data_IF_653978592271
#
_entry.id   IF_653978592271
#
_cell.length_a   1.000
_cell.length_b   1.000
_cell.length_c   1.000
_cell.angle_alpha   90.00
_cell.angle_beta   90.00
_cell.angle_gamma   90.00
#
_symmetry.space_group_name_H-M   'P 1'
#
loop_
_entity.id
_entity.type
_entity.pdbx_description
1 polymer ?
#
# COMPACT_ATOMS: atom_id res chain seq x y z
N UNK A 1 18.23 -15.72 27.84
CA UNK A 1 18.39 -13.98 27.76
C UNK A 1 17.29 -13.33 26.76
N UNK A 2 16.22 -12.41 27.51
CA UNK A 2 15.75 -11.57 26.75
C UNK A 2 15.97 -10.53 26.70
N UNK A 3 15.74 -9.44 25.95
CA UNK A 3 15.52 -8.27 25.55
C UNK A 3 14.22 -7.41 24.70
N UNK A 4 13.28 -6.89 25.57
CA UNK A 4 12.19 -6.22 24.61
C UNK A 4 12.53 -4.59 24.07
N UNK A 5 11.70 -4.22 23.15
CA UNK A 5 11.97 -3.26 22.85
C UNK A 5 10.49 -3.31 22.10
N UNK A 6 10.01 -1.83 22.75
CA UNK A 6 8.61 -1.53 22.45
C UNK A 6 8.30 -0.56 21.63
N UNK A 7 8.40 -0.58 20.69
CA UNK A 7 7.94 0.88 19.38
C UNK A 7 6.44 1.35 19.31
N UNK A 8 6.66 2.69 19.38
CA UNK A 8 4.94 3.20 19.24
C UNK A 8 5.00 4.03 17.69
N UNK A 9 3.21 4.04 17.97
CA UNK A 9 3.22 4.90 16.68
C UNK A 9 3.83 6.64 16.80
N UNK A 10 5.02 7.20 17.70
CA UNK A 10 5.65 8.29 17.27
C UNK A 10 6.94 7.65 16.69
N UNK A 11 7.29 6.91 17.25
CA UNK A 11 8.96 6.38 16.14
C UNK A 11 8.58 5.98 14.45
N UNK A 12 7.07 5.17 14.65
CA UNK A 12 6.74 4.35 13.55
C UNK A 12 5.37 5.38 13.21
N UNK A 13 5.09 6.18 12.43
CA UNK A 13 3.52 6.12 13.09
C UNK A 13 2.79 5.84 11.23
N UNK A 14 1.72 5.43 11.18
CA UNK A 14 1.24 5.02 9.87
C UNK A 14 0.74 5.90 8.82
N UNK A 15 1.18 5.46 7.89
CA UNK A 15 1.33 6.65 6.78
C UNK A 15 -0.20 7.42 6.82
N UNK A 16 -0.52 8.34 6.16
CA UNK A 16 -1.58 9.01 6.04
C UNK A 16 -2.32 8.41 4.89
N UNK A 17 -1.94 8.00 3.86
CA UNK A 17 -2.40 7.07 2.77
C UNK A 17 -3.39 5.74 3.20
N UNK A 18 -2.80 5.14 4.20
CA UNK A 18 -2.94 4.09 5.01
C UNK A 18 -4.31 4.49 5.83
N UNK A 19 -4.20 5.12 6.18
CA UNK A 19 -5.42 5.60 7.35
C UNK A 19 -6.42 6.17 6.65
N UNK A 20 -6.19 6.83 4.91
CA UNK A 20 -7.47 7.12 4.39
C UNK A 20 -8.43 6.35 3.93
N UNK A 21 -7.37 4.55 3.66
CA UNK A 21 -7.76 3.83 3.08
C UNK A 21 -8.62 3.33 3.98
N UNK A 22 -8.07 2.96 5.36
CA UNK A 22 -8.94 2.39 6.45
C UNK A 22 -10.15 3.03 6.75
N UNK A 23 -10.24 4.59 6.75
CA UNK A 23 -11.21 5.04 6.80
C UNK A 23 -12.17 5.20 5.98
N UNK A 24 -11.96 4.99 4.82
CA UNK A 24 -12.77 4.41 3.70
C UNK A 24 -13.66 3.31 3.95
N UNK A 25 -12.64 2.64 4.17
CA UNK A 25 -13.27 0.98 4.74
C UNK A 25 -14.63 0.64 5.68
N UNK A 26 -14.10 1.16 7.09
CA UNK A 26 -14.64 1.89 7.85
C UNK A 26 -16.26 2.42 7.84
N UNK A 27 -15.87 3.27 6.96
CA UNK A 27 -17.41 4.18 6.48
C UNK A 27 -17.87 3.39 5.27
N UNK A 28 -17.91 2.40 5.01
CA UNK A 28 -18.29 1.93 3.89
C UNK A 28 -18.88 2.53 2.62
N UNK A 29 -17.69 3.60 2.58
CA UNK A 29 -17.60 4.64 1.58
C UNK A 29 -16.34 4.18 0.09
N UNK A 30 -17.29 4.55 -0.46
CA UNK A 30 -16.56 4.14 -2.26
C UNK A 30 -15.04 5.05 -2.26
N UNK A 31 -13.79 4.63 -2.36
CA UNK A 31 -12.87 4.92 -2.91
C UNK A 31 -13.46 5.88 -4.19
N UNK A 32 -12.35 7.17 -3.64
CA UNK A 32 -12.43 7.87 -4.65
C UNK A 32 -12.03 7.85 -6.11
N UNK A 33 -12.75 7.81 -7.49
CA UNK A 33 -12.54 7.77 -8.90
C UNK A 33 -10.66 8.13 -9.09
N UNK A 34 -10.54 6.81 -9.82
CA UNK A 34 -9.44 6.39 -10.31
C UNK A 34 -9.21 7.29 -11.39
N UNK A 35 -8.51 8.77 -11.56
CA UNK A 35 -7.73 9.36 -12.73
C UNK A 35 -6.59 8.82 -13.42
N UNK A 36 -7.67 7.97 -13.90
CA UNK A 36 -6.54 7.33 -15.63
C UNK A 36 -6.16 8.12 -16.37
N UNK A 37 -5.68 9.20 -16.45
CA UNK A 37 -5.63 10.33 -17.13
C UNK A 37 -4.24 10.27 -18.40
N UNK A 38 -4.86 11.05 -19.14
CA UNK A 38 -3.88 11.35 -20.66
C UNK A 38 -2.96 12.13 -20.11
N UNK A 39 -1.53 11.35 -20.89
CA UNK A 39 -0.43 12.65 -20.81
C UNK A 39 -0.20 13.72 -20.95
N UNK A 40 -1.10 14.19 -21.38
CA UNK A 40 -1.58 15.98 -21.52
C UNK A 40 -2.28 16.23 -20.72
N UNK A 41 -2.95 15.74 -19.47
CA UNK A 41 -3.62 17.00 -18.97
C UNK A 41 -3.25 16.42 -17.64
N UNK A 42 -2.16 15.48 -17.20
CA UNK A 42 -1.26 15.61 -15.65
C UNK A 42 -1.26 16.75 -15.24
N UNK A 43 -2.44 17.39 -14.28
CA UNK A 43 -1.62 18.18 -13.13
C UNK A 43 -1.00 17.48 -12.13
N UNK A 44 -0.08 18.10 -11.24
CA UNK A 44 0.35 17.45 -10.22
C UNK A 44 -0.92 17.74 -9.29
N UNK A 45 -0.83 16.02 -8.82
CA UNK A 45 -2.27 15.45 -7.90
C UNK A 45 -2.60 16.35 -6.65
N UNK A 46 -3.24 16.66 -6.31
CA UNK A 46 -3.74 17.94 -4.82
C UNK A 46 -3.87 16.80 -3.87
N UNK A 47 -4.54 15.53 -4.53
CA UNK A 47 -4.96 14.74 -3.46
C UNK A 47 -3.83 14.21 -2.46
N UNK A 48 -2.65 14.53 -2.43
CA UNK A 48 -2.06 14.21 -1.40
C UNK A 48 -2.15 15.04 -0.22
N UNK A 49 -2.66 16.19 -0.49
CA UNK A 49 -2.68 17.60 -0.06
C UNK A 49 -4.11 17.29 0.72
N UNK A 50 -5.30 16.79 0.13
CA UNK A 50 -6.00 16.84 0.70
C UNK A 50 -6.35 15.30 1.81
N UNK A 51 -5.52 14.50 1.32
CA UNK A 51 -5.46 13.56 2.65
C UNK A 51 -4.28 14.04 3.88
N UNK A 52 -3.19 14.85 3.66
CA UNK A 52 -2.90 14.88 4.72
C UNK A 52 -3.80 16.18 5.42
N UNK A 53 -4.82 16.89 5.10
CA UNK A 53 -5.93 17.87 5.65
C UNK A 53 -6.95 16.23 6.70
N UNK A 54 -7.49 15.81 6.24
CA UNK A 54 -8.07 14.73 6.49
C UNK A 54 -7.15 13.59 7.28
N UNK A 55 -5.96 13.75 7.44
CA UNK A 55 -5.50 12.64 8.35
C UNK A 55 -5.56 12.74 9.98
N UNK A 56 -5.65 13.64 10.47
CA UNK A 56 -5.98 13.39 11.83
C UNK A 56 -7.37 13.34 11.94
N UNK A 57 -8.29 13.40 11.76
CA UNK A 57 -10.04 13.00 11.74
C UNK A 57 -9.52 11.96 12.11
N UNK A 58 -9.26 11.06 10.52
CA UNK A 58 -9.31 10.01 10.17
C UNK A 58 -8.95 8.99 10.96
N UNK A 59 -7.11 9.51 11.31
CA UNK A 59 -6.60 8.58 12.42
C UNK A 59 -7.60 8.22 13.57
N UNK A 60 -8.06 9.44 14.29
CA UNK A 60 -9.01 9.10 15.35
C UNK A 60 -9.84 8.31 15.02
N UNK A 61 -10.78 8.51 14.24
CA UNK A 61 -11.62 7.64 13.37
C UNK A 61 -10.86 6.10 13.11
N UNK A 62 -9.88 5.64 12.90
CA UNK A 62 -9.93 4.65 12.43
C UNK A 62 -9.47 4.09 14.10
N UNK A 63 -8.22 4.43 14.50
CA UNK A 63 -8.37 3.86 16.38
C UNK A 63 -9.34 3.70 17.36
N UNK A 64 -10.62 4.58 16.91
CA UNK A 64 -11.29 4.18 17.77
C UNK A 64 -12.12 3.24 17.12
N UNK A 65 -12.33 2.62 16.39
CA UNK A 65 -12.97 1.73 15.88
C UNK A 65 -11.81 0.38 15.72
N UNK A 66 -12.50 -0.64 16.27
CA UNK A 66 -11.88 -2.05 16.19
C UNK A 66 -10.97 -2.74 14.90
N UNK A 67 -12.64 -2.51 14.21
CA UNK A 67 -11.88 -2.79 12.69
C UNK A 67 -10.79 -2.37 12.18
N UNK A 68 -10.32 -0.73 12.34
CA UNK A 68 -9.44 0.02 12.22
C UNK A 68 -7.87 -0.65 13.12
N UNK A 69 -8.45 -0.57 14.38
CA UNK A 69 -7.17 -1.45 15.09
C UNK A 69 -6.70 -2.59 14.36
N UNK A 70 -7.65 -3.73 14.01
CA UNK A 70 -7.51 -4.77 13.63
C UNK A 70 -6.53 -4.30 12.23
N UNK A 71 -6.63 -3.79 11.72
CA UNK A 71 -5.62 -3.28 10.44
C UNK A 71 -4.45 -2.37 10.50
N UNK A 72 -4.48 -1.61 11.52
CA UNK A 72 -3.51 -1.20 12.30
C UNK A 72 -2.35 -2.54 12.93
N UNK A 73 -2.79 -3.07 13.59
CA UNK A 73 -2.11 -4.13 14.36
C UNK A 73 -1.92 -5.16 13.46
N UNK A 74 -2.52 -5.56 12.20
CA UNK A 74 -1.90 -6.06 11.03
C UNK A 74 -0.65 -5.75 10.35
N UNK A 75 -0.84 -4.28 10.10
CA UNK A 75 0.42 -3.47 9.74
C UNK A 75 1.53 -3.94 10.37
N UNK A 76 1.68 -3.21 11.91
CA UNK A 76 2.88 -3.54 12.75
C UNK A 76 3.28 -4.83 12.62
N UNK A 77 2.16 -6.23 12.76
CA UNK A 77 2.93 -7.25 12.28
C UNK A 77 3.52 -7.73 11.32
N UNK A 78 2.96 -7.33 10.44
CA UNK A 78 3.70 -7.49 9.05
C UNK A 78 5.28 -6.63 9.05
N UNK A 79 4.82 -5.24 9.72
CA UNK A 79 6.40 -4.43 9.79
C UNK A 79 7.27 -5.20 10.68
N UNK A 80 7.34 -5.70 11.47
CA UNK A 80 7.94 -6.69 12.53
C UNK A 80 8.28 -7.67 11.85
N UNK A 81 7.47 -8.17 11.13
CA UNK A 81 8.06 -9.47 10.36
C UNK A 81 9.10 -9.33 9.03
N UNK A 82 8.84 -8.01 8.17
CA UNK A 82 9.44 -7.79 7.42
C UNK A 82 10.96 -7.33 8.07
N UNK A 83 11.21 -6.69 8.44
CA UNK A 83 12.41 -5.68 9.67
C UNK A 83 13.02 -7.06 10.13
N UNK A 84 12.49 -8.00 10.95
CA UNK A 84 13.03 -9.54 11.55
C UNK A 84 13.28 -10.85 10.69
N UNK A 85 12.75 -10.44 9.22
CA UNK A 85 13.05 -11.68 8.37
C UNK A 85 12.14 -13.13 8.87
N UNK A 86 10.68 -12.39 9.60
CA UNK A 86 10.06 -13.74 9.87
C UNK A 86 9.12 -14.19 8.92
N UNK A 87 10.10 -15.19 7.74
CA UNK A 87 9.36 -15.48 7.04
C UNK A 87 7.82 -16.01 7.17
N UNK A 88 7.25 -17.06 8.38
CA UNK A 88 6.50 -18.07 8.77
C UNK A 88 4.96 -16.56 8.86
N UNK A 89 5.08 -15.64 9.00
CA UNK A 89 4.20 -14.24 9.24
C UNK A 89 3.94 -13.60 7.76
N UNK A 90 4.66 -13.59 6.81
CA UNK A 90 4.54 -13.29 5.38
C UNK A 90 4.09 -14.49 4.45
N UNK A 91 4.24 -16.21 5.08
CA UNK A 91 4.14 -17.24 4.33
C UNK A 91 2.72 -17.08 3.52
N UNK A 92 1.49 -16.77 4.28
CA UNK A 92 0.35 -16.81 3.40
C UNK A 92 0.00 -15.96 2.47
N UNK A 93 0.71 -14.78 2.48
CA UNK A 93 0.95 -13.81 1.69
C UNK A 93 1.48 -14.12 0.24
N UNK A 94 3.09 -14.83 0.81
CA UNK A 94 3.72 -15.16 -0.80
C UNK A 94 2.72 -16.08 -1.53
N UNK A 95 2.23 -17.21 -0.93
CA UNK A 95 1.08 -18.26 -1.16
C UNK A 95 0.10 -17.87 -1.92
N UNK A 96 -0.42 -17.13 -1.34
CA UNK A 96 -1.97 -16.91 -1.67
C UNK A 96 -2.09 -15.79 -2.62
N UNK A 97 -1.21 -14.67 -2.70
CA UNK A 97 -0.81 -13.32 -3.72
C UNK A 97 0.00 -13.82 -4.81
N UNK A 98 -0.23 -12.93 -6.14
CA UNK A 98 0.74 -13.23 -7.37
C UNK A 98 0.63 -11.81 -7.61
N UNK A 99 1.81 -11.14 -7.49
CA UNK A 99 1.78 -9.53 -7.81
C UNK A 99 2.54 -9.54 -8.88
N UNK A 100 1.69 -8.71 -10.31
CA UNK A 100 2.19 -8.68 -11.31
C UNK A 100 2.81 -6.93 -11.30
N UNK A 101 3.92 -6.33 -11.13
CA UNK A 101 4.66 -5.10 -11.03
C UNK A 101 4.88 -4.52 -12.86
N UNK A 102 4.29 -3.62 -12.55
CA UNK A 102 4.22 -2.73 -13.58
C UNK A 102 5.75 -1.42 -13.73
N UNK A 103 6.49 -2.20 -13.43
CA UNK A 103 7.71 -1.17 -13.25
C UNK A 103 8.56 -0.93 -14.67
N UNK A 104 9.02 0.54 -15.25
CA UNK A 104 8.97 1.31 -16.21
C UNK A 104 9.27 2.85 -16.00
N UNK A 105 9.85 3.20 -16.55
CA UNK A 105 10.39 4.69 -16.98
C UNK A 105 8.51 5.53 -16.85
N UNK A 106 8.69 6.79 -15.88
CA UNK A 106 7.82 7.58 -15.86
C UNK A 106 7.44 7.79 -17.83
N UNK A 107 5.91 7.96 -17.84
CA UNK A 107 5.25 8.32 -19.33
C UNK A 107 5.42 7.35 -20.13
N UNK A 108 6.00 6.27 -20.11
CA UNK A 108 5.73 5.43 -21.00
C UNK A 108 4.80 3.94 -20.89
N UNK A 109 3.45 4.46 -20.65
CA UNK A 109 2.20 3.50 -20.60
C UNK A 109 1.91 2.92 -20.02
N UNK A 110 2.89 2.52 -18.62
CA UNK A 110 2.53 1.88 -17.46
C UNK A 110 0.96 2.20 -16.61
N UNK A 111 0.60 3.10 -16.72
CA UNK A 111 -0.70 3.56 -16.17
C UNK A 111 -1.70 3.01 -17.06
N UNK A 112 -1.51 2.77 -18.52
CA UNK A 112 -2.26 2.14 -19.51
C UNK A 112 -2.47 0.84 -19.07
N UNK A 113 -1.22 -0.18 -19.38
CA UNK A 113 -1.31 -1.80 -18.81
C UNK A 113 -1.53 -1.63 -17.61
N UNK A 114 -1.52 -1.06 -16.52
CA UNK A 114 -2.17 -1.13 -15.08
C UNK A 114 -3.57 -1.55 -15.39
N UNK A 115 -4.14 -0.51 -16.44
CA UNK A 115 -5.93 -0.55 -16.46
C UNK A 115 -5.90 -1.79 -17.25
N UNK A 116 -5.47 -2.31 -18.42
CA UNK A 116 -6.15 -3.00 -18.75
C UNK A 116 -5.67 -4.26 -18.14
N UNK A 117 -4.77 -4.23 -17.29
CA UNK A 117 -4.51 -5.58 -16.17
C UNK A 117 -5.65 -5.63 -15.24
N UNK A 118 -6.15 -4.80 -14.69
CA UNK A 118 -7.72 -4.51 -14.39
C UNK A 118 -8.78 -5.03 -15.06
N UNK A 119 -9.01 -4.69 -16.52
CA UNK A 119 -10.17 -4.90 -16.55
C UNK A 119 -9.94 -6.40 -17.35
N UNK A 120 -8.83 -6.92 -17.28
CA UNK A 120 -8.85 -8.67 -18.13
C UNK A 120 -9.16 -9.49 -16.55
N UNK A 121 -8.66 -8.84 -15.32
CA UNK A 121 -9.32 -9.49 -14.10
C UNK A 121 -10.78 -8.99 -14.01
N UNK A 122 -11.33 -8.39 -14.70
CA UNK A 122 -12.66 -7.99 -14.34
C UNK A 122 -13.13 -6.89 -13.81
N UNK A 123 -12.51 -6.40 -13.33
CA UNK A 123 -12.07 -4.77 -12.32
C UNK A 123 -13.09 -3.89 -13.47
N UNK A 124 -13.23 -2.88 -12.47
CA UNK A 124 -13.92 -1.63 -12.99
C UNK A 124 -12.66 -0.51 -12.64
N UNK A 125 -11.90 -0.37 -13.35
CA UNK A 125 -10.28 0.49 -12.96
C UNK A 125 -10.64 1.61 -12.57
N UNK A 126 -11.90 2.78 -12.44
CA UNK A 126 -12.05 4.14 -11.86
C UNK A 126 -12.51 3.59 -10.61
N UNK A 127 -12.86 2.15 -10.17
CA UNK A 127 -13.23 1.90 -8.44
C UNK A 127 -12.06 1.67 -8.40
N UNK A 128 -11.23 1.04 -8.34
CA UNK A 128 -9.50 0.50 -7.86
C UNK A 128 -9.50 1.62 -6.95
N UNK A 129 -8.51 1.28 -5.37
CA UNK A 129 -8.17 2.59 -4.76
C UNK A 129 -6.57 3.11 -5.40
N UNK A 130 -6.76 4.37 -5.78
CA UNK A 130 -5.40 4.93 -6.24
C UNK A 130 -4.25 4.16 -5.38
N UNK A 131 -4.22 3.99 -4.10
CA UNK A 131 -3.12 3.72 -3.20
C UNK A 131 -2.77 2.10 -3.45
N UNK A 132 -3.76 1.21 -4.11
CA UNK A 132 -3.75 -0.34 -4.53
C UNK A 132 -2.94 0.82 -5.86
N UNK A 133 -3.61 0.76 -6.96
CA UNK A 133 -3.48 0.49 -8.28
C UNK A 133 -1.68 1.54 -8.50
N UNK A 134 -1.78 2.59 -8.57
CA UNK A 134 -0.42 3.51 -8.21
C UNK A 134 0.76 3.80 -7.79
N UNK A 135 1.33 4.55 -8.47
CA UNK A 135 3.16 4.30 -8.05
C UNK A 135 3.85 4.70 -7.03
N UNK A 136 2.33 5.44 -6.29
CA UNK A 136 2.40 6.83 -5.33
C UNK A 136 2.61 5.77 -3.85
N UNK A 137 2.12 4.50 -3.93
CA UNK A 137 2.69 3.40 -2.16
C UNK A 137 2.88 2.26 -2.94
N UNK A 138 3.49 1.15 -2.33
CA UNK A 138 4.46 1.34 -0.81
C UNK A 138 5.43 2.45 -1.46
N UNK A 139 5.83 3.23 0.07
CA UNK A 139 7.01 4.54 -0.36
C UNK A 139 8.53 3.72 -1.17
N UNK A 140 9.18 3.45 -1.81
CA UNK A 140 10.59 2.72 -2.49
C UNK A 140 11.03 4.60 -2.70
N UNK A 141 12.38 4.62 -1.95
CA UNK A 141 13.53 5.97 -2.06
C UNK A 141 14.38 5.45 -2.11
N UNK A 142 15.51 6.00 -2.85
CA UNK A 142 16.91 5.88 -3.02
C UNK A 142 16.74 5.74 -1.39
N UNK A 143 18.67 5.23 -0.95
CA UNK A 143 19.04 5.07 0.50
C UNK A 143 19.42 6.11 1.05
N UNK A 144 18.65 6.63 1.93
CA UNK A 144 18.56 8.09 2.97
C UNK A 144 18.66 7.17 4.43
N UNK A 145 19.53 7.68 4.93
CA UNK A 145 20.15 7.78 6.42
C UNK A 145 20.39 8.98 7.43
N UNK A 146 19.32 10.01 7.87
CA UNK A 146 19.28 10.82 8.58
C UNK A 146 18.65 10.78 9.85
N UNK A 147 18.73 11.70 10.85
CA UNK A 147 18.20 12.22 12.06
C UNK A 147 17.03 11.89 11.88
N UNK A 148 16.01 11.24 12.30
CA UNK A 148 14.68 10.38 12.25
C UNK A 148 14.39 10.30 10.52
N UNK A 149 15.28 9.47 9.91
CA UNK A 149 14.99 9.33 8.77
C UNK A 149 15.53 7.94 8.13
N UNK A 150 15.27 7.16 8.15
CA UNK A 150 15.31 5.83 7.80
C UNK A 150 14.51 4.98 6.37
N UNK A 151 14.83 5.45 5.10
CA UNK A 151 14.29 5.54 4.30
C UNK A 151 14.14 3.77 3.93
N UNK A 152 14.94 2.83 4.27
CA UNK A 152 14.74 1.88 3.95
C UNK A 152 13.80 0.58 4.86
N UNK A 153 13.55 1.50 6.26
CA UNK A 153 12.53 1.24 7.34
C UNK A 153 11.17 1.74 6.90
N UNK A 154 11.00 3.14 6.80
CA UNK A 154 9.85 3.40 5.94
C UNK A 154 9.36 2.87 4.67
N UNK A 155 10.58 2.60 4.16
CA UNK A 155 9.51 1.04 2.93
C UNK A 155 9.19 0.11 3.09
N UNK A 156 9.69 -0.69 4.35
CA UNK A 156 9.37 -2.06 5.14
C UNK A 156 7.72 -1.39 5.21
N UNK A 157 7.75 -0.54 6.26
CA UNK A 157 6.81 -0.01 6.73
C UNK A 157 5.30 -0.06 5.66
N UNK A 158 5.41 0.85 5.14
CA UNK A 158 4.57 1.41 3.88
C UNK A 158 4.25 0.03 3.13
N UNK A 159 5.65 -0.84 2.85
CA UNK A 159 5.11 -2.01 2.43
C UNK A 159 4.14 -3.04 3.01
N UNK A 160 4.19 -3.31 4.68
CA UNK A 160 3.40 -4.04 5.14
C UNK A 160 2.27 -3.35 5.44
N UNK A 161 1.90 -1.83 5.26
CA UNK A 161 0.84 -1.35 5.24
C UNK A 161 -0.27 -1.59 3.63
N UNK A 162 1.02 -1.76 2.94
CA UNK A 162 0.14 -2.14 1.43
C UNK A 162 -0.18 -3.43 1.30
N UNK A 163 0.60 -4.45 1.94
CA UNK A 163 -0.16 -5.58 2.02
C UNK A 163 -0.58 -6.01 2.82
N UNK A 164 -1.45 -5.59 3.88
CA UNK A 164 -2.55 -5.39 4.99
C UNK A 164 -3.78 -4.58 3.76
N UNK A 165 -3.82 -3.86 3.03
CA UNK A 165 -4.55 -3.64 2.02
C UNK A 165 -5.32 -4.22 1.17
N UNK A 166 -3.83 -5.24 0.43
CA UNK A 166 -3.63 -6.23 -0.48
C UNK A 166 -4.67 -7.38 -0.31
N UNK A 167 -5.10 -7.69 1.40
CA UNK A 167 -5.04 -8.86 1.97
C UNK A 167 -6.59 -8.34 2.52
N UNK A 168 -7.09 -7.22 2.53
CA UNK A 168 -8.26 -6.47 2.37
C UNK A 168 -9.22 -6.60 0.92
N UNK A 169 -8.33 -6.14 0.31
CA UNK A 169 -8.92 -5.41 -0.97
C UNK A 169 -9.17 -6.75 -2.12
N UNK A 170 -8.31 -7.82 -1.93
CA UNK A 170 -7.90 -8.63 -2.99
C UNK A 170 -8.63 -10.35 -2.35
N UNK A 171 -8.53 -10.58 -0.67
CA UNK A 171 -8.44 -11.43 -0.31
C UNK A 171 -9.19 -12.51 -0.56
N UNK A 172 -10.76 -12.15 -1.23
CA UNK A 172 -12.12 -13.06 -1.50
C UNK A 172 -12.08 -12.84 -3.03
N UNK A 173 -11.42 -12.57 -3.78
CA UNK A 173 -11.25 -12.45 -5.15
C UNK A 173 -10.55 -13.73 -5.66
N UNK A 174 -10.94 -14.26 -7.00
CA UNK A 174 -10.76 -15.68 -7.43
C UNK A 174 -9.42 -15.80 -7.91
N UNK A 175 -8.86 -17.11 -7.36
CA UNK A 175 -7.33 -17.40 -7.96
C UNK A 175 -7.40 -17.85 -9.33
N UNK A 176 -6.15 -17.21 -9.88
CA UNK A 176 -5.91 -18.06 -10.94
C UNK A 176 -4.75 -18.60 -10.92
N UNK A 177 -4.56 -19.81 -11.66
CA UNK A 177 -3.90 -20.98 -11.26
C UNK A 177 -3.09 -20.97 -9.95
N UNK A 178 -4.23 -21.08 -8.66
CA UNK A 178 -4.11 -21.18 -7.56
C UNK A 178 -3.47 -19.95 -6.96
N UNK A 179 -3.20 -18.12 -7.15
CA UNK A 179 -3.16 -17.45 -6.80
C UNK A 179 -4.30 -16.15 -7.18
N UNK A 180 -4.20 -15.33 -6.37
CA UNK A 180 -4.85 -14.23 -6.28
C UNK A 180 -4.21 -13.05 -7.48
N UNK A 181 -4.35 -12.78 -7.94
CA UNK A 181 -3.44 -11.84 -9.27
C UNK A 181 -3.57 -10.65 -8.92
N UNK A 182 -2.67 -9.51 -8.41
CA UNK A 182 -2.28 -8.40 -8.03
C UNK A 182 -1.45 -7.68 -8.43
N UNK A 183 -2.26 -6.45 -9.56
CA UNK A 183 -1.80 -5.85 -10.65
C UNK A 183 -1.12 -4.37 -9.77
N UNK A 184 0.13 -4.10 -10.28
CA UNK A 184 0.72 -3.04 -9.18
C UNK A 184 1.57 -1.70 -10.28
N UNK A 185 1.39 -0.75 -10.24
CA UNK A 185 2.16 0.26 -10.62
C UNK A 185 2.98 0.15 -9.70
N UNK A 186 4.29 0.16 -9.85
CA UNK A 186 5.44 0.44 -9.12
C UNK A 186 6.71 0.89 -9.65
N UNK A 187 6.65 2.18 -10.09
CA UNK A 187 7.83 3.07 -10.99
C UNK A 187 9.46 3.11 -10.00
N UNK A 188 9.13 3.28 -8.75
CA UNK A 188 9.72 3.64 -7.38
C UNK A 188 10.21 2.38 -6.85
N UNK A 189 9.57 1.12 -7.45
CA UNK A 189 10.28 -0.24 -7.03
C UNK A 189 11.76 -0.62 -7.43
N UNK A 190 12.19 -0.15 -8.17
CA UNK A 190 13.54 0.04 -8.85
C UNK A 190 14.57 0.13 -7.70
N UNK A 191 14.39 1.37 -6.77
CA UNK A 191 14.82 1.57 -5.36
C UNK A 191 14.85 0.70 -4.28
N UNK A 192 14.41 -0.98 -4.73
CA UNK A 192 13.72 -1.37 -3.71
C UNK A 192 13.58 -2.94 -3.81
N UNK A 193 14.92 -3.39 -4.64
CA UNK A 193 14.81 -4.34 -5.28
C UNK A 193 14.32 -5.60 -4.23
N UNK A 194 15.37 -5.41 -2.87
CA UNK A 194 14.44 -6.52 -2.34
C UNK A 194 12.93 -7.23 -1.59
N UNK A 195 12.21 -6.20 -2.47
CA UNK A 195 10.46 -6.62 -2.18
C UNK A 195 9.99 -7.70 -3.16
N UNK A 196 10.89 -7.72 -4.00
CA UNK A 196 10.11 -9.13 -5.45
C UNK A 196 11.08 -10.30 -5.44
#
# INVERSE_FOLDING_TARGET
>A
MGVSITITDNEFPISPVFVDYVATVISGGEFATSEWHDQLSENLSNQQAEVLKKAKENAAKVMESDVGKRFVGRAYELFLALLSGDVDKIRDIQFRFHFINIIGVPRNGGSYLTKELYRALGFEPDKVPNVIAHDGFPEASPFLLQKRVNSWVTSLQTMAEFLTMVEHYFGKNKSHSGKIQVPKKLTKGSYAGGFF
#
